data_IF_171463312881
#
_entry.id   IF_171463312881
#
_cell.length_a   1.000
_cell.length_b   1.000
_cell.length_c   1.000
_cell.angle_alpha   90.00
_cell.angle_beta   90.00
_cell.angle_gamma   90.00
#
_symmetry.space_group_name_H-M   'P 1'
#
loop_
_entity.id
_entity.type
_entity.pdbx_description
1 polymer ?
#
# COMPACT_ATOMS: atom_id res chain seq x y z
N UNK A 1 11.42 -19.29 -0.53
CA UNK A 1 11.31 -18.10 0.28
C UNK A 1 9.94 -17.93 -0.12
N UNK A 2 9.28 -17.61 1.10
CA UNK A 2 8.05 -17.15 0.86
C UNK A 2 7.87 -15.35 0.50
N UNK A 3 8.22 -14.85 1.44
CA UNK A 3 8.54 -13.29 1.13
C UNK A 3 9.74 -13.00 -0.35
N UNK A 4 8.94 -12.53 -1.66
CA UNK A 4 9.15 -12.87 -2.72
C UNK A 4 10.25 -11.35 -2.42
N UNK A 5 9.65 -10.32 -2.53
CA UNK A 5 10.25 -8.91 -2.51
C UNK A 5 9.82 -8.41 -1.19
N UNK A 6 10.46 -6.86 -0.89
CA UNK A 6 10.11 -6.05 -0.29
C UNK A 6 9.68 -5.05 -0.59
N UNK A 7 9.17 -3.67 -0.14
CA UNK A 7 9.50 -2.28 -0.22
C UNK A 7 8.93 -1.50 1.05
N UNK A 8 9.96 -0.15 0.84
CA UNK A 8 9.55 0.47 2.61
C UNK A 8 9.66 1.63 1.99
N UNK A 9 8.68 3.08 2.46
CA UNK A 9 8.72 4.48 2.00
C UNK A 9 8.57 5.07 4.04
N UNK A 10 9.53 5.84 3.90
CA UNK A 10 9.69 6.45 4.84
C UNK A 10 9.98 8.45 5.14
N UNK A 11 8.70 8.57 5.07
CA UNK A 11 8.84 10.78 4.97
C UNK A 11 9.90 11.21 3.66
N UNK A 12 9.87 10.37 2.66
CA UNK A 12 10.63 10.86 0.96
C UNK A 12 11.98 9.51 0.90
N UNK A 13 12.28 8.79 2.20
CA UNK A 13 12.98 8.15 1.70
C UNK A 13 12.38 6.46 1.49
N UNK A 14 12.28 6.18 -0.28
CA UNK A 14 11.92 4.81 -0.73
C UNK A 14 12.87 3.93 -0.84
N UNK A 15 12.66 2.53 -0.65
CA UNK A 15 13.57 1.68 -0.69
C UNK A 15 12.77 0.36 -1.72
N UNK A 16 13.37 -0.53 -2.13
CA UNK A 16 13.03 -1.15 -3.04
C UNK A 16 14.38 -2.25 -3.83
N UNK A 17 13.72 -3.62 -3.26
CA UNK A 17 14.97 -4.16 -3.60
C UNK A 17 16.42 -4.07 -3.27
N UNK A 18 16.87 -3.41 -2.31
CA UNK A 18 17.83 -3.41 -0.93
C UNK A 18 18.25 -2.07 -2.21
N UNK A 19 17.96 -1.35 -3.51
CA UNK A 19 18.51 -0.32 -3.41
C UNK A 19 17.49 0.71 -2.92
N UNK A 20 18.05 2.37 -2.33
CA UNK A 20 17.42 3.11 -1.46
C UNK A 20 17.44 4.38 -2.39
N UNK A 21 16.13 5.15 -2.85
CA UNK A 21 16.05 6.18 -3.46
C UNK A 21 16.29 7.17 -2.51
N UNK A 22 16.72 8.21 -3.27
CA UNK A 22 16.96 9.59 -2.45
C UNK A 22 15.96 10.51 -2.23
N UNK A 23 15.93 10.49 -0.69
CA UNK A 23 15.04 11.64 0.12
C UNK A 23 15.00 12.68 -0.23
N UNK A 24 13.85 13.59 -0.42
CA UNK A 24 14.31 14.99 -0.84
C UNK A 24 13.29 15.96 -0.02
N UNK A 25 13.56 17.17 0.33
CA UNK A 25 12.96 18.29 1.34
C UNK A 25 11.30 18.38 0.59
N UNK A 26 10.55 19.08 1.20
CA UNK A 26 9.16 18.85 0.44
C UNK A 26 8.20 19.09 1.75
N UNK A 27 6.93 18.99 1.63
CA UNK A 27 5.48 18.53 2.17
C UNK A 27 5.42 16.71 1.66
N UNK A 28 4.61 15.87 2.67
CA UNK A 28 4.13 14.75 2.20
C UNK A 28 3.86 14.42 0.89
N UNK A 29 3.03 15.35 0.45
CA UNK A 29 2.32 15.40 -1.23
C UNK A 29 3.55 15.56 -2.15
N UNK A 30 4.93 15.90 -2.01
CA UNK A 30 6.13 16.60 -2.76
C UNK A 30 6.97 15.16 -2.47
N UNK A 31 7.19 14.50 -1.65
CA UNK A 31 8.15 13.88 -1.04
C UNK A 31 7.54 12.48 -1.85
N UNK A 32 6.15 12.20 -2.01
CA UNK A 32 5.80 11.18 -2.61
C UNK A 32 5.89 11.25 -4.36
N UNK A 33 5.08 12.56 -5.20
CA UNK A 33 5.85 12.29 -6.31
C UNK A 33 7.02 12.19 -6.55
N UNK A 34 8.08 12.69 -5.60
CA UNK A 34 9.07 12.71 -6.16
C UNK A 34 9.92 10.74 -6.13
N UNK A 35 9.49 10.41 -5.04
CA UNK A 35 9.79 9.07 -5.00
C UNK A 35 9.36 8.21 -6.19
N UNK A 36 7.84 8.60 -6.80
CA UNK A 36 7.63 8.00 -7.77
C UNK A 36 7.84 8.58 -9.08
N UNK A 37 8.34 9.73 -9.23
CA UNK A 37 9.40 10.11 -10.02
C UNK A 37 10.58 8.99 -10.04
N UNK A 38 11.24 9.38 -9.25
CA UNK A 38 12.50 8.20 -9.32
C UNK A 38 12.09 6.34 -9.66
N UNK A 39 10.96 6.46 -9.89
CA UNK A 39 10.57 4.81 -10.23
C UNK A 39 10.53 5.19 -11.95
N UNK A 40 10.16 5.84 -12.46
CA UNK A 40 10.22 5.92 -13.84
C UNK A 40 8.62 5.65 -14.79
N UNK A 41 7.74 5.81 -13.66
CA UNK A 41 6.95 4.97 -14.32
C UNK A 41 5.72 6.01 -14.81
N UNK A 42 4.94 6.39 -16.12
CA UNK A 42 3.94 6.82 -16.25
C UNK A 42 2.55 6.53 -15.65
N UNK A 43 2.02 7.09 -14.98
CA UNK A 43 0.53 7.01 -14.66
C UNK A 43 0.11 8.46 -14.34
N UNK A 44 -0.92 8.64 -14.73
CA UNK A 44 -0.95 10.40 -14.84
C UNK A 44 -2.32 9.95 -13.54
N UNK A 45 -2.97 9.09 -13.39
CA UNK A 45 -3.74 9.09 -12.25
C UNK A 45 -3.35 8.95 -11.26
N UNK A 46 -2.10 8.74 -10.63
CA UNK A 46 -0.94 8.52 -9.41
C UNK A 46 -1.34 10.07 -8.68
N UNK A 47 -0.96 11.23 -9.63
CA UNK A 47 -1.33 12.43 -9.40
C UNK A 47 -2.17 12.91 -9.09
N UNK A 48 -3.64 12.11 -8.74
CA UNK A 48 -4.75 12.65 -8.44
C UNK A 48 -5.37 11.75 -7.57
N UNK A 49 -4.80 10.56 -7.42
CA UNK A 49 -5.39 9.73 -6.22
C UNK A 49 -5.00 10.26 -4.77
N UNK A 50 -5.70 9.98 -3.55
CA UNK A 50 -5.49 10.24 -2.49
C UNK A 50 -4.43 10.19 -1.79
N UNK A 51 -3.79 10.61 -0.56
CA UNK A 51 -2.42 10.49 0.06
C UNK A 51 -2.10 8.96 0.27
N UNK A 52 -3.14 7.85 0.74
CA UNK A 52 -2.73 6.77 1.34
C UNK A 52 -2.88 5.80 -0.21
N UNK A 53 -3.50 5.84 -1.79
CA UNK A 53 -3.73 5.78 -2.72
C UNK A 53 -2.50 5.59 -3.45
N UNK A 54 -1.84 6.65 -3.45
CA UNK A 54 -0.36 7.06 -3.82
C UNK A 54 0.95 6.62 -3.36
N UNK A 55 0.28 6.39 -1.77
CA UNK A 55 1.71 5.72 -0.96
C UNK A 55 1.61 4.03 -1.04
N UNK A 56 0.15 3.44 -1.34
CA UNK A 56 0.08 2.18 -1.95
C UNK A 56 0.57 2.05 -3.07
N UNK A 57 0.14 2.48 -3.89
CA UNK A 57 0.64 2.75 -5.87
C UNK A 57 2.27 2.81 -5.48
N UNK A 58 3.15 3.59 -5.00
CA UNK A 58 4.26 3.90 -4.85
C UNK A 58 5.25 2.50 -4.57
N UNK A 59 4.49 1.83 -3.30
CA UNK A 59 4.97 0.98 -2.34
C UNK A 59 5.04 -0.69 -3.18
N UNK A 60 3.65 -0.34 -4.02
CA UNK A 60 3.38 -1.71 -4.66
C UNK A 60 3.83 -1.75 -6.01
N UNK A 61 4.31 -0.45 -6.46
CA UNK A 61 4.65 -0.84 -7.88
C UNK A 61 5.50 -1.42 -8.56
N UNK A 62 7.35 -1.84 -7.93
CA UNK A 62 8.04 -2.31 -8.34
C UNK A 62 7.80 -3.38 -8.17
N UNK A 63 6.79 -4.85 -7.76
CA UNK A 63 6.32 -6.05 -7.82
C UNK A 63 5.99 -6.60 -9.07
N UNK A 64 5.46 -5.23 -9.92
CA UNK A 64 4.36 -5.68 -11.19
C UNK A 64 5.20 -4.83 -11.93
N UNK A 65 6.14 -4.38 -12.05
CA UNK A 65 7.19 -3.76 -13.31
C UNK A 65 7.87 -5.00 -13.72
N UNK A 66 8.31 -5.02 -14.93
CA UNK A 66 8.87 -6.04 -15.98
C UNK A 66 9.63 -7.07 -15.45
N UNK A 67 10.51 -6.73 -14.28
CA UNK A 67 11.28 -7.19 -13.41
C UNK A 67 10.61 -7.87 -12.00
N UNK A 68 9.60 -7.22 -11.80
CA UNK A 68 8.84 -7.79 -10.25
C UNK A 68 8.86 -8.69 -10.46
N UNK A 69 8.53 -9.14 -8.78
CA UNK A 69 8.08 -10.45 -8.19
C UNK A 69 6.84 -11.01 -8.89
N UNK A 70 5.97 -10.16 -9.16
CA UNK A 70 4.74 -10.24 -9.13
C UNK A 70 4.28 -10.39 -10.76
N UNK A 71 5.10 -9.76 -11.54
CA UNK A 71 5.02 -9.35 -12.92
C UNK A 71 4.38 -10.14 -14.19
N UNK A 72 4.33 -11.59 -13.91
CA UNK A 72 4.27 -12.84 -14.86
C UNK A 72 3.32 -13.51 -13.66
N UNK A 73 2.74 -12.92 -12.87
CA UNK A 73 1.93 -14.08 -12.13
C UNK A 73 0.01 -13.49 -12.61
N UNK A 74 -0.60 -14.42 -13.10
CA UNK A 74 -2.03 -14.52 -12.89
C UNK A 74 -2.66 -13.41 -12.28
N UNK A 75 -3.10 -12.50 -12.67
CA UNK A 75 -4.33 -11.34 -11.67
C UNK A 75 -5.22 -11.65 -11.22
N UNK A 76 -5.59 -12.80 -11.66
CA UNK A 76 -7.48 -13.28 -10.89
C UNK A 76 -6.41 -14.18 -9.47
N UNK A 77 -5.42 -14.54 -9.36
CA UNK A 77 -4.55 -15.22 -8.42
C UNK A 77 -4.20 -14.47 -7.62
N UNK A 78 -3.79 -13.01 -7.41
CA UNK A 78 -3.24 -12.24 -6.77
C UNK A 78 -4.10 -11.22 -5.72
N UNK A 79 -4.16 -11.56 -4.64
CA UNK A 79 -4.81 -11.15 -3.66
C UNK A 79 -4.34 -9.58 -2.71
N UNK A 80 -4.72 -8.69 -2.26
CA UNK A 80 -4.42 -7.64 -2.11
C UNK A 80 -4.53 -7.49 -0.29
N UNK A 81 -3.64 -7.23 0.70
CA UNK A 81 -3.88 -7.21 2.67
C UNK A 81 -3.22 -5.65 2.30
N UNK A 82 -3.84 -4.38 2.51
CA UNK A 82 -3.24 -3.17 3.79
C UNK A 82 -4.01 -3.38 5.17
N UNK A 83 -2.63 -3.06 5.85
CA UNK A 83 -3.30 -2.75 7.34
C UNK A 83 -2.93 -0.83 7.30
N UNK A 84 -3.75 -0.37 8.10
CA UNK A 84 -3.60 0.97 8.37
C UNK A 84 -4.12 1.49 9.65
N UNK A 85 -3.07 2.20 10.63
CA UNK A 85 -3.61 2.43 11.94
C UNK A 85 -3.79 3.71 12.13
N UNK A 86 -3.97 4.46 10.87
CA UNK A 86 -4.92 6.10 11.10
C UNK A 86 -5.66 5.65 9.94
N UNK A 87 -6.20 5.03 8.82
CA UNK A 87 -6.94 4.99 8.03
C UNK A 87 -6.52 5.90 7.11
N UNK A 88 -8.10 6.51 6.71
CA UNK A 88 -7.74 7.93 5.86
C UNK A 88 -8.04 9.03 6.31
N UNK A 89 -7.34 9.04 7.28
CA UNK A 89 -7.12 10.38 8.35
C UNK A 89 -6.86 11.63 7.63
N UNK A 90 -5.82 11.65 6.84
CA UNK A 90 -6.12 12.94 5.76
C UNK A 90 -6.93 13.44 5.07
N UNK A 91 -7.45 12.74 4.22
CA UNK A 91 -8.40 12.50 3.23
C UNK A 91 -9.71 13.22 4.48
N UNK A 92 -9.92 12.22 5.17
CA UNK A 92 -11.15 12.94 6.36
C UNK A 92 -11.20 14.35 6.71
N UNK A 93 -9.79 14.47 7.38
CA UNK A 93 -9.50 16.01 7.95
C UNK A 93 -10.02 17.05 6.72
N UNK A 94 -9.34 16.52 5.64
CA UNK A 94 -9.74 17.55 4.04
C UNK A 94 -11.07 17.54 4.04
N UNK A 95 -11.81 16.04 3.95
CA UNK A 95 -13.50 16.16 3.67
C UNK A 95 -13.63 17.33 4.28
N UNK A 96 -13.39 16.92 5.80
CA UNK A 96 -14.38 17.91 6.86
C UNK A 96 -14.02 18.87 7.04
N UNK A 97 -13.33 19.46 6.49
CA UNK A 97 -12.63 21.43 6.76
C UNK A 97 -13.67 21.19 5.22
N UNK A 98 -13.73 21.36 4.07
CA UNK A 98 -14.56 21.37 3.10
C UNK A 98 -15.60 21.48 3.84
N UNK A 99 -16.84 20.72 4.03
CA UNK A 99 -18.02 20.69 4.78
C UNK A 99 -18.30 21.62 6.12
N UNK A 100 -17.07 21.70 6.43
CA UNK A 100 -17.39 22.95 7.55
C UNK A 100 -17.17 24.41 6.87
N UNK A 101 -16.22 24.17 5.99
CA UNK A 101 -15.66 25.46 5.96
C UNK A 101 -16.75 26.68 4.41
N UNK A 102 -17.15 25.76 3.83
CA UNK A 102 -17.65 25.62 2.30
C UNK A 102 -18.99 24.84 2.34
N UNK A 103 -19.12 24.50 3.70
CA UNK A 103 -20.83 23.78 3.23
C UNK A 103 -20.87 22.52 2.06
N UNK A 104 -19.63 21.88 1.58
CA UNK A 104 -20.06 21.34 0.36
C UNK A 104 -19.54 19.62 0.52
N UNK A 105 -20.50 18.84 0.05
CA UNK A 105 -20.04 17.56 0.45
C UNK A 105 -19.48 17.00 -0.77
N UNK A 106 -18.36 17.05 -1.33
CA UNK A 106 -17.93 16.31 -2.81
C UNK A 106 -17.90 15.18 -2.46
N UNK A 107 -18.00 14.72 -3.59
CA UNK A 107 -18.48 12.98 -3.92
C UNK A 107 -16.74 12.60 -3.73
N UNK A 108 -16.40 13.51 -4.72
CA UNK A 108 -15.14 13.18 -4.62
C UNK A 108 -13.85 13.38 -3.85
N UNK A 109 -14.00 14.19 -2.73
CA UNK A 109 -13.82 13.90 -1.67
C UNK A 109 -14.03 13.00 -0.49
N UNK A 110 -14.81 12.64 -0.46
CA UNK A 110 -15.71 12.01 0.02
C UNK A 110 -15.24 10.18 -0.06
N UNK A 111 -14.92 10.20 -1.14
CA UNK A 111 -14.32 8.65 -2.03
C UNK A 111 -13.61 8.06 -1.20
N UNK A 112 -12.26 8.95 -1.04
CA UNK A 112 -11.22 8.32 -0.31
C UNK A 112 -11.03 8.40 1.13
N UNK A 113 -12.36 8.64 1.77
CA UNK A 113 -12.42 8.36 3.17
C UNK A 113 -12.41 7.25 3.52
N UNK A 114 -12.83 6.17 2.82
CA UNK A 114 -12.79 4.53 2.73
C UNK A 114 -10.93 4.21 2.43
N UNK A 115 -10.26 3.95 3.47
CA UNK A 115 -8.93 3.13 3.24
C UNK A 115 -8.74 2.48 2.61
N UNK A 116 -10.11 1.70 2.15
CA UNK A 116 -10.12 0.58 1.09
C UNK A 116 -10.15 0.83 -0.41
N UNK A 117 -10.03 2.61 -0.79
CA UNK A 117 -9.88 3.26 -2.24
C UNK A 117 -8.53 2.53 -2.64
N UNK A 118 -7.44 2.85 -1.69
CA UNK A 118 -5.99 2.44 -1.66
C UNK A 118 -5.89 1.05 -2.78
N UNK A 119 -6.76 0.06 -2.36
CA UNK A 119 -6.81 -1.23 -2.60
C UNK A 119 -7.44 -1.29 -4.16
N UNK A 120 -8.51 -0.55 -4.53
CA UNK A 120 -8.95 -0.26 -5.59
C UNK A 120 -8.29 0.65 -6.43
N UNK A 121 -7.39 1.56 -6.22
CA UNK A 121 -6.58 2.01 -7.07
C UNK A 121 -5.60 1.20 -7.77
N UNK A 122 -4.94 0.24 -6.81
CA UNK A 122 -3.70 -0.47 -6.94
C UNK A 122 -4.06 -1.58 -7.92
N UNK A 123 -5.96 -2.06 -8.21
CA UNK A 123 -6.64 -3.31 -8.79
C UNK A 123 -6.82 -2.59 -9.87
N UNK A 124 -6.86 -1.08 -9.87
CA UNK A 124 -7.00 -0.66 -11.53
C UNK A 124 -5.75 -0.37 -12.29
N UNK A 125 -5.23 0.18 -11.52
CA UNK A 125 -3.58 0.00 -11.90
C UNK A 125 -3.42 -1.01 -12.77
N UNK A 126 -3.14 -2.15 -12.16
CA UNK A 126 -2.22 -3.31 -12.08
C UNK A 126 -3.58 -4.30 -12.62
N UNK A 127 -4.89 -4.23 -12.92
CA UNK A 127 -5.92 -5.43 -13.41
C UNK A 127 -6.04 -6.10 -12.21
N UNK A 128 -5.74 -6.33 -11.85
CA UNK A 128 -5.98 -7.36 -10.35
C UNK A 128 -7.55 -7.64 -10.26
N UNK A 129 -7.70 -9.05 -10.25
CA UNK A 129 -9.64 -9.45 -9.84
C UNK A 129 -9.55 -10.42 -8.72
N UNK A 130 -8.14 -10.19 -8.34
CA UNK A 130 -8.59 -11.04 -6.51
C UNK A 130 -8.49 -10.23 -5.47
N UNK A 131 -9.32 -10.99 -4.24
CA UNK A 131 -9.52 -10.38 -3.32
C UNK A 131 -9.11 -8.95 -2.79
N UNK A 132 -9.63 -8.30 -2.20
CA UNK A 132 -8.93 -7.38 -1.52
C UNK A 132 -9.77 -7.32 0.23
N UNK A 133 -8.49 -6.73 1.18
CA UNK A 133 -8.75 -7.06 2.71
C UNK A 133 -7.66 -5.50 2.67
N UNK A 134 -9.02 -5.14 3.20
CA UNK A 134 -7.96 -3.43 4.53
C UNK A 134 -8.46 -4.15 5.90
N UNK A 135 -7.56 -3.84 6.70
CA UNK A 135 -7.48 -3.97 8.17
C UNK A 135 -7.17 -2.64 8.50
N UNK A 136 -8.43 -2.31 9.84
CA UNK A 136 -7.69 -1.60 10.28
C UNK A 136 -7.34 -1.90 12.10
N UNK A 137 -5.59 -1.47 12.15
CA UNK A 137 -5.11 -1.71 13.50
C UNK A 137 -4.76 -0.63 14.32
N UNK A 138 -4.65 -0.66 15.81
CA UNK A 138 -3.90 0.50 16.45
C UNK A 138 -2.35 0.01 16.44
N UNK A 139 -1.89 -0.75 15.90
CA UNK A 139 -0.38 -0.89 15.18
C UNK A 139 0.05 -1.68 14.23
N UNK A 140 0.46 -1.53 13.47
CA UNK A 140 1.59 -2.84 12.49
C UNK A 140 1.75 -4.33 13.30
N UNK A 141 0.77 -5.14 12.79
CA UNK A 141 0.81 -7.05 13.32
C UNK A 141 0.92 -7.78 12.40
N UNK A 142 2.01 -8.22 12.15
CA UNK A 142 2.02 -9.49 10.88
C UNK A 142 1.11 -10.82 11.64
N UNK A 143 1.50 -11.05 12.92
CA UNK A 143 -0.20 -12.03 13.76
C UNK A 143 -1.25 -11.69 13.47
N UNK A 144 -1.64 -10.36 13.27
CA UNK A 144 -3.05 -10.28 13.31
C UNK A 144 -3.36 -10.23 12.01
N UNK A 145 -2.64 -10.15 10.88
CA UNK A 145 -2.64 -10.73 9.22
C UNK A 145 -3.22 -12.24 9.01
N UNK A 146 -2.55 -13.13 9.83
CA UNK A 146 -2.75 -14.53 9.87
C UNK A 146 -4.05 -14.81 9.52
N UNK A 147 -4.91 -14.30 9.89
CA UNK A 147 -6.34 -15.23 9.57
C UNK A 147 -6.69 -14.26 8.08
N UNK A 148 -6.26 -13.45 7.93
CA UNK A 148 -6.88 -12.49 6.40
C UNK A 148 -5.77 -13.07 5.58
N UNK A 149 -4.71 -13.49 5.85
CA UNK A 149 -3.80 -14.25 4.72
C UNK A 149 -4.44 -15.80 5.04
N UNK A 150 -4.97 -16.55 5.64
CA UNK A 150 -5.65 -17.71 5.66
C UNK A 150 -6.50 -17.90 5.03
N UNK A 151 -7.37 -16.67 5.23
CA UNK A 151 -8.67 -16.25 4.02
C UNK A 151 -8.72 -16.39 2.41
N UNK A 152 -7.47 -15.44 2.30
CA UNK A 152 -6.93 -15.09 1.10
C UNK A 152 -6.86 -16.51 0.48
N UNK A 153 -6.06 -17.52 1.25
CA UNK A 153 -5.60 -18.31 0.77
C UNK A 153 -6.80 -19.74 0.34
N UNK A 154 -7.77 -19.80 1.25
CA UNK A 154 -8.86 -20.54 0.98
C UNK A 154 -9.83 -19.74 -0.14
N UNK A 155 -9.49 -18.45 -0.54
CA UNK A 155 -10.09 -18.06 -1.67
C UNK A 155 -9.52 -18.30 -3.37
N UNK A 156 -8.64 -19.33 -3.13
CA UNK A 156 -7.59 -19.61 -4.30
C UNK A 156 -6.54 -18.58 -4.40
N UNK A 157 -5.99 -17.34 -3.69
CA UNK A 157 -5.17 -16.49 -4.08
C UNK A 157 -3.71 -17.28 -3.98
N UNK A 158 -3.05 -17.37 -4.97
CA UNK A 158 -1.33 -18.12 -4.70
C UNK A 158 -0.24 -17.01 -4.14
N UNK A 159 -0.65 -15.34 -4.42
CA UNK A 159 0.19 -14.55 -4.26
C UNK A 159 -0.85 -13.59 -3.65
N UNK A 160 0.16 -12.97 -2.36
CA UNK A 160 -0.01 -11.37 -1.91
C UNK A 160 0.55 -10.63 -2.10
N UNK A 161 0.22 -9.33 -2.37
CA UNK A 161 0.42 -7.78 -1.69
C UNK A 161 0.32 -7.68 -0.58
N UNK A 162 0.88 -7.54 0.76
CA UNK A 162 0.78 -7.77 1.67
C UNK A 162 1.78 -6.60 2.46
N UNK A 163 1.01 -5.51 3.36
CA UNK A 163 1.72 -4.84 4.19
C UNK A 163 0.40 -3.55 5.26
N UNK A 164 1.56 -2.86 5.73
CA UNK A 164 0.92 -1.69 6.39
C UNK A 164 1.23 -0.12 6.13
N UNK A 165 0.47 0.97 5.66
CA UNK A 165 0.57 1.66 5.19
C UNK A 165 -0.54 2.81 6.36
N UNK A 166 0.43 3.68 6.58
CA UNK A 166 -0.53 5.08 7.15
C UNK A 166 0.05 6.67 6.66
N UNK A 167 -0.89 7.82 6.51
CA UNK A 167 -0.46 8.85 6.40
C UNK A 167 -1.42 9.78 7.10
N UNK A 168 -0.65 11.16 7.23
CA UNK A 168 -1.16 12.00 8.24
C UNK A 168 -0.30 12.98 8.02
N UNK A 169 -1.06 14.31 7.90
CA UNK A 169 -0.19 15.43 8.25
C UNK A 169 0.79 15.47 7.27
N UNK A 170 2.21 15.95 7.72
CA UNK A 170 3.18 15.67 7.30
C UNK A 170 4.15 14.20 7.33
N UNK A 171 3.64 13.36 7.43
CA UNK A 171 4.41 12.10 7.63
C UNK A 171 3.17 10.78 6.72
N UNK A 172 4.25 10.47 6.10
CA UNK A 172 3.41 8.98 5.08
C UNK A 172 4.90 7.92 5.45
N UNK A 173 4.15 6.50 5.87
CA UNK A 173 5.13 5.19 6.04
C UNK A 173 4.39 4.36 5.54
N UNK A 174 5.17 3.20 4.89
CA UNK A 174 4.77 2.40 4.87
C UNK A 174 5.89 1.23 4.73
N UNK A 175 5.32 -0.32 4.75
CA UNK A 175 6.06 -1.67 4.44
C UNK A 175 5.37 -2.63 4.36
N UNK A 176 5.85 -2.83 2.63
CA UNK A 176 5.13 -3.69 1.75
C UNK A 176 5.80 -5.05 1.30
N UNK A 177 5.14 -6.17 1.45
CA UNK A 177 6.08 -7.76 0.54
C UNK A 177 5.18 -8.38 -0.28
N UNK A 178 5.86 -8.59 -1.35
CA UNK A 178 5.37 -9.73 -2.10
C UNK A 178 5.69 -10.97 -1.45
N UNK A 179 4.10 -12.01 -1.13
CA UNK A 179 4.19 -12.99 -0.84
C UNK A 179 3.20 -14.18 -1.69
N UNK A 180 4.31 -15.38 -1.29
CA UNK A 180 3.80 -16.95 -2.33
C UNK A 180 2.99 -17.25 -1.31
N UNK A 181 1.81 -18.04 -1.83
CA UNK A 181 1.33 -18.67 -0.76
C UNK A 181 1.10 -20.18 -0.32
N UNK A 182 1.93 -20.67 -1.68
CA UNK A 182 2.31 -22.13 -1.73
C UNK A 182 3.42 -22.60 -0.14
N UNK A 183 3.76 -21.33 -0.30
CA UNK A 183 5.24 -21.69 0.73
C UNK A 183 5.22 -21.35 1.87
N UNK A 184 3.39 -20.43 2.12
CA UNK A 184 3.71 -19.21 3.20
C UNK A 184 3.05 -20.42 4.75
N UNK A 185 3.70 -20.38 5.33
CA UNK A 185 3.69 -20.77 7.15
C UNK A 185 4.31 -19.59 7.99
N UNK A 186 3.74 -20.06 8.94
CA UNK A 186 3.30 -18.85 10.54
C UNK A 186 4.83 -18.60 10.76
N UNK A 187 6.14 -19.33 10.22
CA UNK A 187 7.13 -19.27 10.91
C UNK A 187 8.14 -17.74 9.70
N UNK A 188 7.22 -17.24 8.87
CA UNK A 188 7.24 -16.10 7.97
C UNK A 188 6.98 -14.74 8.60
N UNK A 189 5.93 -14.96 9.74
CA UNK A 189 5.53 -13.95 10.14
C UNK A 189 6.44 -13.09 10.72
N UNK A 190 7.01 -13.60 11.47
CA UNK A 190 8.81 -13.16 12.11
C UNK A 190 9.72 -11.95 11.13
N UNK A 191 9.63 -12.64 10.02
CA UNK A 191 10.29 -11.96 9.04
C UNK A 191 9.63 -10.56 8.21
N UNK A 192 7.71 -11.01 8.17
CA UNK A 192 6.85 -9.71 8.04
C UNK A 192 6.99 -9.14 8.87
N UNK A 193 6.78 -9.09 10.49
CA UNK A 193 6.67 -8.36 11.36
C UNK A 193 8.43 -7.18 11.61
N UNK A 194 9.65 -8.26 11.26
CA UNK A 194 10.67 -7.17 10.93
C UNK A 194 10.92 -6.18 10.15
N UNK A 195 10.28 -6.67 8.69
CA UNK A 195 9.75 -5.84 8.31
C UNK A 195 9.15 -4.49 8.46
N UNK A 196 8.14 -4.72 9.35
CA UNK A 196 7.42 -3.34 9.61
C UNK A 196 7.75 -2.54 10.97
N UNK A 197 8.23 -3.31 11.85
CA UNK A 197 9.36 -3.16 12.73
C UNK A 197 10.49 -1.85 12.54
N UNK A 198 11.03 -2.14 11.23
CA UNK A 198 11.92 -1.45 10.62
C UNK A 198 11.62 -0.26 10.18
N UNK A 199 10.42 -0.04 9.85
CA UNK A 199 9.76 1.24 8.84
C UNK A 199 8.63 1.70 9.94
#
# INVERSE_FOLDING_TARGET
MSILASTAYHDGAFTSAGVRFACVDGDADQRLAAAWNQLRIDYPRFHRADRLSRLLLLSAAPFFEANGALAACDPETIGMLLCTCTGSMESDARYQALLRDEGVASPALFVPTLPSIALGELSIRHGLHGSGVCLMMPAPSASALAPAIGMLKQQGMRHIVCGWADTFASHARSAFAAIALETWADTHLNQLQSLFDEH
#
